data_IF_767065840099
#
_entry.id   IF_767065840099
#
_cell.length_a   1.000
_cell.length_b   1.000
_cell.length_c   1.000
_cell.angle_alpha   90.00
_cell.angle_beta   90.00
_cell.angle_gamma   90.00
#
_symmetry.space_group_name_H-M   'P 1'
#
loop_
_entity.id
_entity.type
_entity.pdbx_description
1 polymer ?
#
# COMPACT_ATOMS: atom_id res chain seq x y z
N UNK A 1 10.28 31.58 6.84
CA UNK A 1 10.37 30.60 6.59
C UNK A 1 9.58 29.45 6.52
N UNK A 2 9.04 29.45 4.80
CA UNK A 2 7.97 28.04 5.06
C UNK A 2 8.96 26.90 5.05
N UNK A 3 8.56 25.79 5.55
CA UNK A 3 8.50 24.57 5.33
C UNK A 3 8.27 23.79 4.21
N UNK A 4 9.09 23.74 3.19
CA UNK A 4 8.59 22.97 2.41
C UNK A 4 8.82 21.42 2.24
N UNK A 5 10.00 20.78 2.64
CA UNK A 5 10.23 19.56 2.32
C UNK A 5 10.34 18.93 3.92
N UNK A 6 9.65 17.58 3.93
CA UNK A 6 9.41 16.86 4.92
C UNK A 6 9.95 15.36 4.88
N UNK A 7 10.74 14.69 5.68
CA UNK A 7 10.66 13.50 5.92
C UNK A 7 10.16 12.78 6.83
N UNK A 8 9.14 11.73 6.03
CA UNK A 8 8.22 11.12 6.73
C UNK A 8 8.49 9.35 6.98
N UNK A 9 8.67 9.00 8.40
CA UNK A 9 8.33 7.48 8.73
C UNK A 9 7.49 6.74 9.23
N UNK A 10 6.97 6.09 8.78
CA UNK A 10 5.52 5.50 9.38
C UNK A 10 6.08 3.73 9.85
N UNK A 11 5.36 3.75 10.84
CA UNK A 11 5.96 2.49 11.56
C UNK A 11 4.42 1.60 10.89
N UNK A 12 4.30 0.26 10.29
CA UNK A 12 3.06 -0.20 9.90
C UNK A 12 2.45 -0.77 11.44
N UNK A 13 1.04 -0.60 11.03
CA UNK A 13 0.26 -1.23 12.51
C UNK A 13 0.41 -2.42 13.04
N UNK A 14 0.60 -2.67 14.26
CA UNK A 14 0.77 -3.99 14.39
C UNK A 14 0.28 -5.40 14.60
N UNK A 15 -1.20 -4.89 13.78
CA UNK A 15 -2.02 -5.90 13.76
C UNK A 15 -2.54 -6.35 11.71
N UNK A 16 -1.54 -5.45 11.07
CA UNK A 16 -1.67 -5.56 9.73
C UNK A 16 -0.52 -6.84 9.19
N UNK A 17 -0.64 -7.02 7.94
CA UNK A 17 0.41 -7.19 7.23
C UNK A 17 1.81 -6.14 7.14
N UNK A 18 1.59 -5.16 7.35
CA UNK A 18 2.70 -4.21 8.08
C UNK A 18 3.47 -3.96 9.07
N UNK A 19 3.17 -4.67 9.99
CA UNK A 19 3.45 -4.65 11.57
C UNK A 19 4.54 -4.22 11.49
N UNK A 20 5.26 -2.96 12.63
CA UNK A 20 6.66 -3.27 12.37
C UNK A 20 7.59 -2.49 11.66
N UNK A 21 7.03 -3.11 10.83
CA UNK A 21 7.83 -2.20 9.17
C UNK A 21 7.75 -0.81 8.98
N UNK A 22 9.37 -0.32 8.67
CA UNK A 22 9.48 1.06 8.59
C UNK A 22 9.30 1.45 6.91
N UNK A 23 8.31 2.10 7.29
CA UNK A 23 8.28 2.59 5.83
C UNK A 23 8.16 4.40 5.69
N UNK A 24 9.32 4.82 5.07
CA UNK A 24 10.06 5.66 4.62
C UNK A 24 8.65 6.50 3.36
N UNK A 25 8.59 7.87 3.00
CA UNK A 25 8.23 8.71 2.55
C UNK A 25 8.65 10.57 2.76
N UNK A 26 8.58 11.28 1.27
CA UNK A 26 9.14 12.02 0.92
C UNK A 26 7.82 13.19 1.01
N UNK A 27 7.40 14.28 2.05
CA UNK A 27 6.51 15.25 1.33
C UNK A 27 6.83 16.92 0.92
N UNK A 28 6.24 17.24 0.32
CA UNK A 28 6.64 18.37 0.02
C UNK A 28 5.74 19.22 -0.53
N UNK A 29 5.46 20.35 0.33
CA UNK A 29 4.97 21.65 0.16
C UNK A 29 4.93 22.81 -0.74
N UNK A 30 4.67 21.98 -2.24
CA UNK A 30 5.03 23.34 -3.20
C UNK A 30 4.48 24.71 -2.85
N UNK A 31 5.45 25.53 -3.34
CA UNK A 31 4.46 26.98 -3.26
C UNK A 31 2.98 27.58 -3.71
N UNK A 32 2.35 26.55 -3.99
CA UNK A 32 0.93 26.40 -4.19
C UNK A 32 0.14 25.98 -2.97
N UNK A 33 1.20 25.36 -2.12
CA UNK A 33 -0.03 24.69 -0.72
C UNK A 33 0.01 26.14 0.33
N UNK A 34 -1.23 25.82 0.73
CA UNK A 34 -2.06 25.11 1.06
C UNK A 34 -3.48 25.33 0.01
N UNK A 35 -3.23 25.96 -0.29
CA UNK A 35 -4.38 26.25 -2.24
C UNK A 35 -4.08 24.76 -2.69
N UNK A 36 -3.26 24.24 -3.07
CA UNK A 36 -3.29 22.62 -3.83
C UNK A 36 -2.87 21.48 -2.76
N UNK A 37 -2.97 20.52 -2.39
CA UNK A 37 -2.21 19.40 -1.77
C UNK A 37 -0.75 19.17 -1.59
N UNK A 38 -0.51 18.96 -1.08
CA UNK A 38 1.14 18.50 -0.99
C UNK A 38 1.39 17.43 -1.67
N UNK A 39 2.46 17.30 -2.36
CA UNK A 39 2.73 16.26 -2.86
C UNK A 39 3.88 15.05 -2.22
N UNK A 40 3.44 13.94 -2.57
CA UNK A 40 3.97 12.58 -1.28
C UNK A 40 4.32 11.60 -2.33
N UNK A 41 5.49 10.84 -1.71
CA UNK A 41 6.20 9.87 -2.49
C UNK A 41 6.32 8.74 -1.29
N UNK A 42 5.61 7.62 -1.90
CA UNK A 42 6.37 6.06 -0.94
C UNK A 42 8.08 5.86 -1.31
N UNK A 43 8.97 6.05 -0.62
CA UNK A 43 10.70 5.45 -0.64
C UNK A 43 10.56 4.07 -0.86
N UNK A 44 9.99 3.38 0.05
CA UNK A 44 10.33 1.89 0.31
C UNK A 44 9.49 0.99 -0.49
N UNK A 45 10.19 1.20 -1.51
CA UNK A 45 9.79 0.44 -2.88
C UNK A 45 10.78 -0.66 -3.17
N UNK A 46 11.48 -0.74 -2.66
CA UNK A 46 12.21 -2.11 -2.65
C UNK A 46 13.41 -2.14 -4.11
N UNK A 47 13.13 -0.16 -4.61
CA UNK A 47 13.57 -0.21 -5.92
C UNK A 47 12.63 -0.37 -7.00
N UNK A 48 11.35 -0.40 -6.97
CA UNK A 48 10.58 -0.66 -7.38
C UNK A 48 9.82 -2.07 -7.96
N UNK A 49 10.53 -3.08 -6.92
CA UNK A 49 10.04 -4.83 -6.65
C UNK A 49 8.81 -4.89 -6.03
N UNK A 50 8.60 -4.01 -4.89
CA UNK A 50 7.92 -4.27 -3.69
C UNK A 50 6.56 -3.59 -4.28
N UNK A 51 5.22 -4.26 -4.10
CA UNK A 51 4.11 -4.32 -4.62
C UNK A 51 3.36 -4.55 -3.48
N UNK A 52 3.28 -3.41 -2.48
CA UNK A 52 2.96 -3.29 -1.02
C UNK A 52 1.35 -3.19 -0.64
N UNK A 53 0.60 -1.99 -1.83
CA UNK A 53 -0.30 -2.06 -1.52
C UNK A 53 -1.14 -1.17 -3.29
N UNK A 54 -2.33 -1.63 -3.46
CA UNK A 54 -3.09 -0.81 -4.37
C UNK A 54 -2.46 0.55 -4.33
N UNK A 55 -2.53 1.15 -2.83
CA UNK A 55 -2.46 2.36 -3.24
C UNK A 55 -0.93 2.85 -3.35
N UNK A 56 0.27 2.24 -3.39
CA UNK A 56 1.72 2.23 -3.16
C UNK A 56 2.17 1.46 -4.33
N UNK A 57 2.44 2.32 -4.87
CA UNK A 57 2.66 2.14 -6.42
C UNK A 57 3.97 1.93 -6.51
N UNK A 58 4.67 0.65 -7.56
CA UNK A 58 6.03 0.25 -7.07
C UNK A 58 7.08 1.83 -7.66
N UNK A 59 6.79 2.77 -8.62
CA UNK A 59 7.18 3.73 -8.62
C UNK A 59 7.63 5.08 -7.59
N UNK A 60 6.62 4.92 -6.46
CA UNK A 60 6.68 5.46 -5.79
C UNK A 60 5.08 6.58 -5.41
N UNK A 61 4.29 6.30 -6.09
CA UNK A 61 3.39 6.98 -6.09
C UNK A 61 2.89 6.62 -5.15
N UNK A 62 1.57 7.43 -4.50
CA UNK A 62 1.08 7.14 -3.31
C UNK A 62 -0.74 7.80 -4.05
N UNK A 63 -1.75 7.03 -3.59
CA UNK A 63 -2.91 6.99 -3.94
C UNK A 63 -4.07 7.34 -2.79
N UNK A 64 -4.10 8.47 -2.76
CA UNK A 64 -4.98 9.29 -1.71
C UNK A 64 -5.98 10.09 -2.12
N UNK A 65 -7.05 10.58 -1.89
CA UNK A 65 -8.34 11.39 -2.35
C UNK A 65 -7.63 13.16 -1.42
N UNK A 66 -6.92 12.75 -0.80
CA UNK A 66 -6.67 14.27 0.00
C UNK A 66 -5.33 14.61 -0.98
N UNK A 67 -4.74 13.35 -1.67
CA UNK A 67 -3.85 13.90 -2.39
C UNK A 67 -3.94 14.20 -4.09
N UNK A 68 -5.32 13.99 -4.59
CA UNK A 68 -5.66 14.51 -6.02
C UNK A 68 -5.42 13.35 -6.49
N UNK A 69 -4.90 11.90 -6.01
CA UNK A 69 -4.31 11.03 -6.33
C UNK A 69 -5.44 10.09 -6.72
N UNK A 70 -6.61 9.82 -6.20
CA UNK A 70 -7.52 9.36 -6.15
C UNK A 70 -9.17 10.14 -6.21
N UNK A 71 -9.66 9.34 -7.21
CA UNK A 71 -10.98 9.77 -7.58
C UNK A 71 -12.44 9.97 -6.41
N UNK A 72 -12.69 9.38 -5.30
CA UNK A 72 -13.59 8.96 -4.67
C UNK A 72 -12.79 9.28 -2.98
N UNK A 73 -13.35 10.19 -2.10
CA UNK A 73 -13.36 10.21 -0.76
C UNK A 73 -13.28 11.85 -0.61
N UNK A 74 -12.59 12.18 0.17
CA UNK A 74 -12.39 13.46 0.69
C UNK A 74 -11.43 14.18 0.09
N UNK A 75 -11.87 15.43 -0.77
CA UNK A 75 -10.58 15.95 -1.36
C UNK A 75 -10.23 17.19 -0.36
N UNK A 76 -8.88 17.47 -0.92
CA UNK A 76 -7.92 18.66 -0.11
C UNK A 76 -8.54 19.73 0.12
N UNK A 77 -8.72 20.42 0.69
CA UNK A 77 -9.65 21.81 1.23
C UNK A 77 -8.18 22.19 1.83
N UNK A 78 -7.90 24.08 1.57
CA UNK A 78 -6.54 24.32 1.86
C UNK A 78 -7.16 25.24 2.96
N UNK A 79 -8.54 25.33 4.05
CA UNK A 79 -8.53 25.90 4.97
C UNK A 79 -8.94 24.99 6.27
N UNK A 80 -9.24 23.43 5.70
CA UNK A 80 -9.07 22.54 7.09
C UNK A 80 -8.37 21.43 6.40
N UNK A 81 -7.93 21.43 5.76
CA UNK A 81 -6.82 19.60 5.65
C UNK A 81 -5.83 20.17 6.28
N UNK A 82 -5.00 18.71 6.77
CA UNK A 82 -3.99 19.33 7.50
C UNK A 82 -2.96 17.83 6.89
N UNK A 83 -1.48 18.47 7.75
CA UNK A 83 -0.65 17.64 7.19
C UNK A 83 -0.98 16.04 8.14
N UNK A 84 -1.57 16.21 9.11
CA UNK A 84 -1.81 15.70 10.03
C UNK A 84 -2.84 14.47 9.65
N UNK A 85 -3.95 15.06 9.28
CA UNK A 85 -4.71 14.42 8.55
C UNK A 85 -4.36 13.15 7.43
N UNK A 86 -3.32 14.00 6.52
CA UNK A 86 -3.16 13.17 5.46
C UNK A 86 -2.15 12.26 5.95
N UNK A 87 -1.26 12.43 6.73
CA UNK A 87 -0.70 11.00 7.33
C UNK A 87 -1.58 10.34 8.27
N UNK A 88 -2.38 10.59 8.52
CA UNK A 88 -3.67 9.43 9.43
C UNK A 88 -4.01 9.07 8.67
N UNK A 89 -4.85 9.87 7.65
CA UNK A 89 -5.07 9.06 6.68
C UNK A 89 -4.61 7.64 5.79
N UNK A 90 -3.02 7.78 5.76
CA UNK A 90 -2.11 7.26 5.05
C UNK A 90 -1.84 6.09 5.90
N UNK A 91 -1.86 6.23 7.47
CA UNK A 91 -1.86 5.43 8.10
C UNK A 91 -2.91 4.35 8.21
N UNK A 92 -4.30 5.03 8.26
CA UNK A 92 -5.61 4.01 8.65
C UNK A 92 -5.77 3.76 7.47
N UNK A 93 -5.71 4.00 6.15
CA UNK A 93 -6.56 3.52 4.70
C UNK A 93 -5.52 2.65 4.43
N UNK A 94 -3.97 3.12 3.89
CA UNK A 94 -3.08 2.13 3.23
C UNK A 94 -2.82 0.65 4.43
N UNK A 95 -2.56 1.26 5.42
CA UNK A 95 -1.96 0.66 6.15
C UNK A 95 -2.52 -0.98 6.70
N UNK A 96 -3.87 -1.20 6.33
CA UNK A 96 -4.63 -1.66 6.89
C UNK A 96 -5.10 -2.72 6.95
N UNK A 97 -5.39 -4.27 7.82
CA UNK A 97 -5.42 -5.43 7.81
C UNK A 97 -5.67 -6.21 6.62
N UNK A 98 -6.47 -5.75 5.74
CA UNK A 98 -6.43 -6.45 3.87
C UNK A 98 -6.65 -5.71 3.10
N UNK A 99 -5.17 -5.32 2.99
CA UNK A 99 -4.67 -4.72 1.59
C UNK A 99 -5.64 -4.73 0.64
N UNK A 100 -5.62 -6.22 -0.54
CA UNK A 100 -6.48 -6.55 -1.44
C UNK A 100 -8.16 -5.72 -1.77
N UNK A 101 -8.22 -5.68 -0.77
CA UNK A 101 -9.75 -4.84 -0.64
C UNK A 101 -9.59 -3.20 -0.64
N UNK A 102 -8.12 -2.64 -0.98
CA UNK A 102 -8.31 -1.01 -1.28
C UNK A 102 -8.54 -1.43 -3.19
N UNK A 103 -7.71 -2.20 -3.71
CA UNK A 103 -8.22 -2.32 -5.01
C UNK A 103 -9.74 -1.81 -5.65
N UNK A 104 -9.99 -1.36 -6.63
CA UNK A 104 -11.09 -1.01 -6.73
C UNK A 104 -11.84 -2.25 -7.10
N UNK A 105 -13.35 -3.01 -6.89
CA UNK A 105 -13.68 -3.94 -7.81
C UNK A 105 -13.14 -5.59 -6.78
N UNK A 106 -12.35 -5.71 -6.04
CA UNK A 106 -12.02 -6.38 -5.20
C UNK A 106 -12.34 -6.07 -3.41
N UNK A 107 -13.22 -5.37 -3.59
CA UNK A 107 -13.86 -5.15 -1.86
C UNK A 107 -14.69 -5.82 -1.46
N UNK A 108 -15.25 -6.90 -1.76
CA UNK A 108 -16.00 -8.23 -1.19
C UNK A 108 -14.82 -8.75 -0.98
N UNK A 109 -13.20 -9.34 -1.23
CA UNK A 109 -12.52 -10.27 -1.18
C UNK A 109 -12.54 -9.79 0.50
N UNK A 110 -12.90 -9.45 1.11
CA UNK A 110 -12.65 -9.61 2.86
C UNK A 110 -12.79 -10.76 3.43
N UNK A 111 -11.84 -11.03 3.99
CA UNK A 111 -11.14 -12.89 4.59
C UNK A 111 -11.79 -13.75 3.49
N UNK A 112 -11.33 -13.65 1.84
CA UNK A 112 -11.14 -14.29 0.81
C UNK A 112 -9.75 -14.98 0.78
N UNK A 113 -9.58 -16.05 0.31
CA UNK A 113 -8.23 -16.72 -0.17
C UNK A 113 -7.83 -15.75 -0.89
N UNK A 114 -8.11 -14.82 -2.14
CA UNK A 114 -6.78 -13.79 -2.12
C UNK A 114 -6.64 -12.72 -1.77
N UNK A 115 -7.48 -12.08 -0.79
CA UNK A 115 -7.05 -11.65 0.35
C UNK A 115 -5.59 -11.99 1.54
N UNK A 116 -5.95 -13.16 1.61
CA UNK A 116 -4.89 -13.86 2.61
C UNK A 116 -3.89 -14.39 1.89
N UNK A 117 -3.74 -14.32 0.46
CA UNK A 117 -2.17 -15.02 -0.33
C UNK A 117 -1.52 -13.23 -0.51
N UNK A 118 -2.19 -12.22 -0.73
CA UNK A 118 -2.17 -10.82 -0.42
C UNK A 118 -1.04 -10.66 0.52
N UNK A 119 -2.36 -11.22 1.83
CA UNK A 119 -1.29 -10.30 2.95
C UNK A 119 -0.11 -11.45 3.12
N UNK A 120 0.20 -12.70 2.97
CA UNK A 120 1.45 -13.57 2.85
C UNK A 120 2.54 -12.90 2.02
N UNK A 121 2.17 -12.48 0.71
CA UNK A 121 3.20 -11.90 0.24
C UNK A 121 3.61 -10.69 0.48
N UNK A 122 2.10 -9.82 1.32
CA UNK A 122 2.56 -8.30 1.75
C UNK A 122 3.38 -8.30 3.09
N UNK A 123 3.74 -10.11 3.87
CA UNK A 123 4.24 -10.23 5.51
C UNK A 123 6.00 -9.90 4.85
N UNK A 124 5.93 -10.96 3.26
CA UNK A 124 7.51 -11.16 3.09
C UNK A 124 7.77 -9.83 2.52
N UNK A 125 7.42 -9.40 2.14
CA UNK A 125 7.84 -7.62 1.70
C UNK A 125 8.18 -6.50 2.58
N UNK A 126 7.00 -6.49 3.76
CA UNK A 126 7.35 -5.78 4.90
C UNK A 126 8.79 -6.56 5.46
N UNK A 127 9.18 -7.45 5.93
CA UNK A 127 10.78 -8.28 6.42
C UNK A 127 11.85 -7.88 5.41
N UNK A 128 11.58 -8.15 4.30
CA UNK A 128 12.83 -7.61 3.19
C UNK A 128 13.00 -6.60 2.79
N UNK A 129 11.99 -6.16 2.58
CA UNK A 129 12.12 -4.18 2.52
C UNK A 129 11.76 -3.25 3.72
N UNK A 130 11.04 -3.01 4.29
CA UNK A 130 10.51 -2.26 5.41
C UNK A 130 11.34 -2.84 6.67
N UNK A 131 12.45 -3.97 6.92
CA UNK A 131 12.76 -4.10 8.12
C UNK A 131 14.50 -4.38 8.09
N UNK A 132 14.73 -5.65 7.53
CA UNK A 132 15.66 -5.95 6.96
C UNK A 132 16.93 -4.60 6.77
N UNK A 133 16.56 -3.55 5.39
CA UNK A 133 17.59 -2.83 4.98
C UNK A 133 17.54 -1.85 6.55
N UNK A 134 16.70 -1.56 6.86
CA UNK A 134 16.95 -0.60 8.50
C UNK A 134 17.74 -1.62 9.33
N UNK A 135 17.71 -2.64 9.51
CA UNK A 135 18.32 -3.23 10.39
C UNK A 135 20.12 -3.39 9.76
N UNK A 136 19.99 -3.78 8.40
CA UNK A 136 21.68 -3.77 8.12
C UNK A 136 21.92 -2.08 7.37
N UNK A 137 21.51 -0.95 8.37
CA UNK A 137 21.94 0.48 8.12
C UNK A 137 21.40 1.15 6.91
N UNK A 138 21.06 0.29 5.70
CA UNK A 138 20.50 0.53 3.96
C UNK A 138 19.52 2.00 4.04
N UNK A 139 18.54 2.29 4.96
CA UNK A 139 17.77 3.06 5.19
C UNK A 139 18.58 4.44 5.62
N UNK A 140 18.12 6.09 5.58
CA UNK A 140 18.50 6.73 5.85
C UNK A 140 19.06 6.96 7.06
N UNK A 141 19.95 7.40 7.04
CA UNK A 141 20.63 7.81 8.70
C UNK A 141 19.84 8.93 9.87
N UNK A 142 19.15 9.68 8.71
CA UNK A 142 17.96 10.67 9.56
C UNK A 142 16.96 9.85 10.92
N UNK A 143 16.93 8.57 10.59
CA UNK A 143 16.34 8.02 11.40
C UNK A 143 17.13 6.80 12.91
N UNK A 144 18.42 7.01 12.48
CA UNK A 144 19.31 5.67 13.26
C UNK A 144 18.43 5.74 14.75
N UNK A 145 18.16 6.64 15.62
CA UNK A 145 18.10 6.26 16.77
C UNK A 145 16.47 5.81 17.01
N UNK A 146 15.53 6.31 15.62
CA UNK A 146 14.19 5.68 15.92
C UNK A 146 14.36 4.19 15.72
N UNK A 147 15.29 4.03 14.55
CA UNK A 147 15.10 2.68 14.10
C UNK A 147 15.44 1.95 15.37
N UNK A 148 16.74 2.12 15.69
CA UNK A 148 17.42 1.51 16.92
C UNK A 148 16.19 1.45 18.22
N UNK A 149 15.97 2.29 18.57
CA UNK A 149 14.79 2.45 19.92
C UNK A 149 13.71 1.21 19.29
N UNK A 150 12.95 1.49 18.44
CA UNK A 150 11.94 0.86 17.95
C UNK A 150 12.48 -1.13 17.59
N UNK A 151 13.31 -1.14 16.77
CA UNK A 151 13.74 -2.21 16.81
C UNK A 151 14.37 -3.18 18.03
N UNK A 152 14.73 -1.93 19.07
CA UNK A 152 15.25 -2.80 20.35
C UNK A 152 14.23 -3.55 21.36
N UNK A 153 13.20 -2.22 21.37
CA UNK A 153 11.74 -2.43 22.21
C UNK A 153 11.26 -3.33 21.72
N UNK A 154 10.70 -3.56 20.40
CA UNK A 154 9.51 -4.64 19.76
C UNK A 154 10.25 -5.89 19.18
N UNK A 155 11.30 -5.65 19.99
CA UNK A 155 12.58 -7.27 19.16
C UNK A 155 11.84 -8.44 19.53
N UNK A 156 11.25 -9.29 20.42
CA UNK A 156 10.57 -10.05 20.78
C UNK A 156 8.89 -10.10 20.28
N UNK A 157 8.23 -8.91 20.10
CA UNK A 157 7.06 -9.55 19.27
C UNK A 157 7.55 -9.39 17.77
N UNK A 158 8.50 -8.54 16.83
CA UNK A 158 8.62 -8.66 16.01
C UNK A 158 9.35 -10.68 15.63
N UNK A 159 9.95 -10.64 16.33
CA UNK A 159 10.90 -12.28 15.87
C UNK A 159 8.71 -12.64 15.70
N UNK A 160 7.98 -12.86 17.07
CA UNK A 160 6.87 -13.63 17.43
C UNK A 160 6.09 -13.60 15.80
N UNK A 161 5.80 -12.44 15.65
CA UNK A 161 5.02 -11.83 14.64
C UNK A 161 5.50 -12.59 13.45
N UNK A 162 6.91 -12.43 12.88
CA UNK A 162 7.37 -13.28 11.63
C UNK A 162 7.26 -14.23 11.67
N UNK A 163 7.71 -14.92 12.46
CA UNK A 163 7.66 -16.57 13.02
C UNK A 163 5.95 -17.56 12.67
N UNK A 164 5.23 -16.76 12.89
CA UNK A 164 3.31 -16.56 13.09
C UNK A 164 3.26 -16.12 11.39
N UNK A 165 3.98 -15.22 10.94
CA UNK A 165 3.66 -15.17 9.07
C UNK A 165 4.67 -15.99 8.61
N UNK A 166 5.73 -17.24 8.85
CA UNK A 166 6.36 -18.31 8.46
C UNK A 166 5.62 -19.31 7.86
N UNK A 167 4.77 -19.86 9.38
CA UNK A 167 4.02 -20.68 9.82
C UNK A 167 2.60 -20.75 9.16
N UNK A 168 1.96 -19.60 8.74
CA UNK A 168 0.85 -19.09 7.43
C UNK A 168 1.00 -19.16 6.37
N UNK A 169 2.45 -18.39 5.86
CA UNK A 169 3.06 -19.38 4.36
C UNK A 169 3.26 -19.97 3.60
N UNK A 170 3.57 -21.44 4.99
CA UNK A 170 3.80 -22.70 4.72
C UNK A 170 2.53 -23.64 5.00
N UNK A 171 1.27 -22.80 5.40
CA UNK A 171 -0.25 -23.60 5.36
C UNK A 171 -0.53 -24.10 3.59
N UNK A 172 -1.64 -25.25 4.12
CA UNK A 172 -2.36 -25.60 2.70
C UNK A 172 -2.60 -24.53 1.64
N UNK A 173 -3.36 -23.31 1.92
CA UNK A 173 -4.57 -22.39 1.27
C UNK A 173 -3.01 -21.99 0.57
N UNK A 174 -1.92 -21.39 1.30
CA UNK A 174 -0.78 -20.57 0.96
C UNK A 174 -0.24 -21.91 -0.18
N UNK A 175 0.40 -22.90 -0.52
CA UNK A 175 0.32 -23.81 -0.98
C UNK A 175 -0.54 -23.83 -2.80
N UNK A 176 -1.57 -24.08 -2.48
CA UNK A 176 -2.75 -23.96 -2.90
C UNK A 176 -2.97 -23.13 -4.71
N UNK A 177 -2.87 -21.46 -3.57
CA UNK A 177 -2.94 -20.36 -4.30
C UNK A 177 -2.08 -19.91 -5.07
N UNK A 178 -0.79 -20.32 -4.86
CA UNK A 178 0.69 -20.03 -6.02
C UNK A 178 0.82 -20.70 -6.67
N UNK A 179 -0.48 -20.91 -7.45
CA UNK A 179 -0.52 -21.00 -9.02
C UNK A 179 0.05 -20.57 -9.92
N UNK A 180 0.66 -20.98 -11.04
CA UNK A 180 1.40 -19.95 -12.14
C UNK A 180 0.62 -19.34 -12.84
N UNK A 181 -0.59 -19.79 -13.13
CA UNK A 181 -1.65 -18.84 -13.74
C UNK A 181 -2.37 -17.84 -13.46
N UNK A 182 -2.04 -18.00 -12.03
CA UNK A 182 -2.82 -16.34 -11.67
C UNK A 182 -1.89 -15.19 -12.06
N UNK A 183 -2.42 -14.14 -12.99
CA UNK A 183 -1.84 -13.16 -13.70
C UNK A 183 -1.26 -12.11 -12.75
N UNK A 184 -1.31 -11.55 -11.06
CA UNK A 184 -0.91 -10.79 -10.56
C UNK A 184 -0.32 -11.64 -9.56
N UNK A 185 0.09 -12.71 -9.49
CA UNK A 185 1.04 -13.62 -8.43
C UNK A 185 2.08 -14.10 -9.15
N UNK A 186 2.66 -13.84 -10.05
CA UNK A 186 3.90 -13.59 -11.38
C UNK A 186 4.78 -13.19 -10.08
N UNK A 187 5.43 -13.13 -9.64
CA UNK A 187 6.88 -12.67 -8.51
C UNK A 187 6.46 -12.76 -6.89
N UNK A 188 5.44 -13.34 -6.51
CA UNK A 188 5.40 -13.62 -4.82
C UNK A 188 6.09 -13.93 -4.33
N UNK A 189 6.93 -12.86 -3.31
CA UNK A 189 8.03 -13.43 -2.45
C UNK A 189 7.80 -14.50 -0.95
N UNK A 190 6.71 -14.48 -0.60
CA UNK A 190 6.14 -15.35 0.32
C UNK A 190 7.18 -16.30 0.78
N UNK A 191 7.31 -16.88 -0.62
CA UNK A 191 8.47 -18.26 -0.24
C UNK A 191 9.61 -18.39 0.66
N UNK A 192 10.26 -16.92 0.05
CA UNK A 192 11.35 -16.12 0.84
C UNK A 192 11.06 -16.17 2.13
N UNK A 193 10.27 -16.38 3.15
CA UNK A 193 10.11 -16.10 3.95
C UNK A 193 10.80 -16.85 5.20
N UNK A 194 10.83 -17.85 5.36
CA UNK A 194 12.26 -18.85 6.25
C UNK A 194 12.87 -18.28 6.01
N UNK A 195 13.57 -17.99 5.11
CA UNK A 195 15.17 -17.34 4.87
C UNK A 195 15.01 -15.80 5.19
N UNK A 196 14.20 -15.40 5.34
CA UNK A 196 13.99 -13.89 5.59
C UNK A 196 13.99 -13.92 6.81
N UNK A 197 13.37 -14.41 7.81
CA UNK A 197 12.84 -15.00 9.24
C UNK A 197 14.62 -15.32 9.94
N UNK A 198 15.43 -16.02 9.21
CA UNK A 198 16.42 -16.17 9.41
C UNK A 198 17.34 -14.92 9.66
N UNK A 199 17.25 -14.28 8.56
CA UNK A 199 18.28 -13.44 8.14
C UNK A 199 17.89 -12.07 9.58
N UNK A 200 16.79 -12.03 9.60
CA UNK A 200 15.77 -10.64 10.53
C UNK A 200 16.07 -11.31 11.87
N UNK A 201 16.36 -12.68 12.36
CA UNK A 201 16.87 -12.85 13.85
C UNK A 201 18.00 -12.71 14.18
N UNK A 202 18.95 -13.03 12.76
CA UNK A 202 20.48 -12.68 12.60
C UNK A 202 20.70 -10.74 12.56
N UNK A 203 19.94 -10.55 12.61
CA UNK A 203 20.36 -9.03 12.21
C UNK A 203 19.91 -8.58 13.89
N UNK A 204 18.57 -8.90 14.18
CA UNK A 204 17.97 -7.96 15.27
C UNK A 204 18.51 -7.77 16.32
N UNK A 205 18.97 -6.47 17.25
CA UNK A 205 19.59 -6.71 18.24
C UNK A 205 20.88 -6.60 18.21
N UNK A 206 21.33 -6.60 16.89
CA UNK A 206 22.70 -6.10 16.50
C UNK A 206 23.26 -4.78 16.67
N UNK A 207 24.44 -3.63 16.92
CA UNK A 207 24.78 -2.48 16.66
C UNK A 207 24.20 -2.07 15.25
N UNK A 208 23.14 -1.52 14.57
CA UNK A 208 23.15 -0.90 13.77
C UNK A 208 24.67 -0.30 12.80
N UNK A 209 24.89 -0.78 11.60
CA UNK A 209 26.03 -0.48 10.99
C UNK A 209 26.22 0.95 10.68
N UNK A 210 27.14 2.18 10.87
CA UNK A 210 27.10 3.20 10.88
C UNK A 210 26.91 3.23 9.19
N UNK A 211 26.13 4.64 8.67
CA UNK A 211 26.63 4.53 7.26
C UNK A 211 26.84 6.02 6.79
N UNK A 212 27.73 6.27 5.68
CA UNK A 212 28.03 7.32 5.34
C UNK A 212 27.17 7.78 3.77
N UNK A 213 26.15 7.46 3.75
CA UNK A 213 25.30 7.94 2.32
C UNK A 213 25.08 9.34 2.36
N UNK A 214 25.57 9.94 1.45
CA UNK A 214 25.07 11.46 1.41
C UNK A 214 23.44 11.07 1.37
N UNK A 215 23.19 12.42 1.99
CA UNK A 215 21.62 12.90 1.99
C UNK A 215 21.29 13.62 0.46
N UNK A 216 20.33 12.70 -0.17
CA UNK A 216 20.04 13.44 -1.51
C UNK A 216 18.70 14.02 -1.30
N UNK A 217 18.56 15.01 -1.86
CA UNK A 217 17.38 15.86 -2.46
C UNK A 217 16.29 15.06 -3.36
N UNK A 218 15.21 15.03 -2.62
CA UNK A 218 13.78 14.06 -2.99
C UNK A 218 13.81 14.55 -4.00
N UNK A 219 13.29 13.90 -5.34
CA UNK A 219 12.89 14.32 -6.81
C UNK A 219 11.83 13.92 -6.61
N UNK A 220 10.77 14.96 -7.22
CA UNK A 220 9.24 14.50 -7.52
C UNK A 220 8.69 14.33 -9.10
N UNK A 221 8.70 13.41 -9.43
CA UNK A 221 8.75 13.45 -10.90
C UNK A 221 7.03 13.63 -10.94
N UNK A 222 6.53 14.04 -11.84
CA UNK A 222 5.02 15.26 -12.18
C UNK A 222 4.04 14.17 -12.78
N UNK A 223 4.45 12.27 -13.04
CA UNK A 223 3.61 11.67 -13.55
C UNK A 223 3.20 10.75 -12.05
N UNK A 224 3.76 10.76 -11.38
CA UNK A 224 3.53 10.86 -10.12
C UNK A 224 2.35 11.19 -9.08
N UNK A 225 1.84 12.76 -9.79
CA UNK A 225 0.76 13.20 -9.21
C UNK A 225 -0.18 13.20 -10.18
N UNK A 226 -1.16 13.95 -9.30
CA UNK A 226 -2.66 13.82 -9.95
C UNK A 226 -3.21 12.26 -10.56
N UNK A 227 -4.89 12.42 -10.37
CA UNK A 227 -5.48 11.48 -10.69
C UNK A 227 -5.49 11.12 -12.58
N UNK A 228 -4.61 9.45 -12.72
CA UNK A 228 -4.47 9.17 -14.43
C UNK A 228 -6.06 8.31 -14.52
N UNK A 229 -6.80 8.52 -14.65
CA UNK A 229 -7.81 7.46 -14.99
C UNK A 229 -7.41 6.43 -15.64
N UNK A 230 -7.66 5.03 -15.31
CA UNK A 230 -7.30 4.14 -16.12
C UNK A 230 -8.10 3.76 -17.42
N UNK A 231 -6.90 3.38 -18.47
CA UNK A 231 -7.00 2.99 -19.87
C UNK A 231 -6.26 2.00 -19.46
N UNK A 232 -7.06 0.86 -18.83
CA UNK A 232 -6.70 -0.62 -19.00
C UNK A 232 -7.42 -0.95 -19.74
N UNK A 233 -7.21 -1.25 -21.35
CA UNK A 233 -7.87 -1.59 -22.33
C UNK A 233 -8.59 -2.98 -22.46
N UNK A 234 -9.81 -2.96 -21.46
CA UNK A 234 -10.81 -3.79 -21.99
C UNK A 234 -11.22 -3.42 -23.50
N UNK A 235 -10.99 -4.59 -24.55
CA UNK A 235 -11.14 -4.57 -26.16
C UNK A 235 -13.06 -4.62 -25.76
N UNK A 236 -13.59 -3.65 -25.43
CA UNK A 236 -15.37 -3.56 -25.85
C UNK A 236 -15.03 -3.76 -27.51
N UNK A 237 -15.26 -4.39 -28.08
CA UNK A 237 -15.73 -4.08 -29.57
C UNK A 237 -17.08 -3.42 -29.87
N UNK A 238 -16.90 -2.00 -30.41
CA UNK A 238 -17.94 -1.53 -30.71
C UNK A 238 -18.42 -2.27 -32.06
N UNK A 239 -19.62 -2.87 -31.72
CA UNK A 239 -20.51 -3.17 -33.05
C UNK A 239 -21.01 -2.15 -33.18
N UNK A 240 -21.42 -0.98 -33.81
CA UNK A 240 -22.26 -0.29 -34.33
C UNK A 240 -22.80 -0.87 -35.48
N UNK A 241 -24.45 -0.91 -35.68
CA UNK A 241 -25.16 -1.34 -36.85
C UNK A 241 -26.38 -2.51 -37.04
N UNK A 242 -27.29 -1.78 -36.74
CA UNK A 242 -28.52 -2.47 -37.39
C UNK A 242 -29.55 -2.55 -36.63
N UNK A 243 -30.34 -1.30 -37.13
CA UNK A 243 -31.64 -0.88 -37.10
C UNK A 243 -32.74 -1.47 -38.09
N UNK A 244 -33.35 -2.32 -37.74
CA UNK A 244 -34.44 -3.45 -38.33
C UNK A 244 -35.54 -3.92 -37.12
N UNK A 245 -37.06 -3.36 -37.76
CA UNK A 245 -37.90 -3.37 -36.56
C UNK A 245 -38.61 -4.83 -36.69
N UNK A 246 -39.41 -5.35 -35.88
CA UNK A 246 -40.06 -6.29 -35.60
C UNK A 246 -41.64 -5.78 -34.50
N UNK A 247 -42.67 -5.84 -35.11
CA UNK A 247 -44.11 -5.94 -33.70
C UNK A 247 -43.96 -7.32 -33.39
N UNK A 248 -44.58 -7.31 -32.09
CA UNK A 248 -44.58 -8.26 -30.91
C UNK A 248 -45.61 -7.98 -29.88
N UNK A 249 -46.80 -8.11 -29.76
CA UNK A 249 -46.97 -7.45 -28.14
C UNK A 249 -46.87 -9.01 -27.02
N UNK A 250 -47.33 -8.53 -25.93
CA UNK A 250 -47.02 -9.57 -24.60
C UNK A 250 -47.31 -8.67 -23.29
N UNK A 251 -48.31 -9.57 -22.80
CA UNK A 251 -48.35 -8.37 -21.51
C UNK A 251 -48.20 -8.60 -20.07
N UNK A 252 -47.54 -7.95 -19.22
CA UNK A 252 -47.95 -8.18 -17.85
C UNK A 252 -46.86 -8.83 -16.58
N UNK A 253 -46.84 -8.32 -15.40
CA UNK A 253 -46.74 -7.68 -14.63
C UNK A 253 -45.56 -7.34 -13.63
N UNK A 254 -46.06 -6.04 -12.74
CA UNK A 254 -45.03 -5.72 -11.92
C UNK A 254 -44.53 -6.05 -10.34
N UNK A 255 -43.19 -5.80 -9.96
CA UNK A 255 -43.48 -5.33 -8.49
C UNK A 255 -41.92 -4.58 -8.67
N UNK A 256 -41.66 -3.62 -7.58
CA UNK A 256 -42.33 -3.10 -6.34
C UNK A 256 -41.12 -2.53 -5.67
N UNK A 257 -41.60 -1.04 -5.08
CA UNK A 257 -41.04 -0.30 -4.32
C UNK A 257 -40.50 -0.26 -3.17
N UNK A 258 -39.02 -0.11 -3.27
CA UNK A 258 -38.53 0.22 -1.61
C UNK A 258 -36.62 -0.02 -1.88
N UNK A 259 -36.08 0.88 -1.54
CA UNK A 259 -36.35 2.21 0.06
C UNK A 259 -34.66 2.66 0.11
N UNK A 260 -34.54 3.98 0.30
CA UNK A 260 -33.00 4.44 0.43
C UNK A 260 -32.78 4.29 2.24
N UNK A 261 -32.39 3.88 2.28
CA UNK A 261 -31.46 3.76 4.03
C UNK A 261 -30.13 4.33 3.86
N UNK A 262 -29.97 5.59 4.60
CA UNK A 262 -28.72 6.44 4.76
C UNK A 262 -28.24 5.64 6.02
N UNK A 263 -26.73 5.55 6.49
CA UNK A 263 -26.50 5.60 8.17
C UNK A 263 -25.70 6.94 7.82
N UNK A 264 -25.97 7.41 9.17
CA UNK A 264 -24.89 8.18 9.87
C UNK A 264 -23.97 7.61 10.66
#
# INVERSE_FOLDING_TARGET
>A
MQIDLFKVLIIGPKDSPYGYGLFEFDLWCEPSWPTAPPKMLFKTTGGGLANFNPNLYKNGKVCLSLLGTWPYGEVWNEKLSTLQQLLLSTWAFIFCEEPLCNEPGDEKEHGGPESKLYNINTYALTVKYAMLPWLRGQGSPLWNDVVREHFTRNKTDIIQKVEHWTDLARSRVAQRGFHPHNRENRGGVASELPGLLTQLKTAIGKPIPAQHRPQQMPTFPQQQFGYQGGQQGGHFGAHSGGYGGGYGGGYGPGYGHGGHGGFY
#
